data_IF_899270090347
#
_entry.id   IF_899270090347
#
_cell.length_a   1.000
_cell.length_b   1.000
_cell.length_c   1.000
_cell.angle_alpha   90.00
_cell.angle_beta   90.00
_cell.angle_gamma   90.00
#
_symmetry.space_group_name_H-M   'P 1'
#
loop_
_entity.id
_entity.type
_entity.pdbx_description
1 polymer ?
#
# COMPACT_ATOMS: atom_id res chain seq x y z
N UNK A 1 -17.89 15.00 -41.98
CA UNK A 1 -18.39 13.38 -42.16
C UNK A 1 -18.38 12.42 -41.26
N UNK A 2 -19.15 12.20 -40.30
CA UNK A 2 -19.05 11.30 -39.54
C UNK A 2 -18.27 10.55 -38.87
N UNK A 3 -18.54 10.73 -37.13
CA UNK A 3 -17.76 10.01 -36.24
C UNK A 3 -18.68 9.02 -36.01
N UNK A 4 -17.85 7.92 -36.05
CA UNK A 4 -18.31 6.39 -35.29
C UNK A 4 -19.27 6.27 -33.66
N UNK A 5 -19.98 5.25 -33.97
CA UNK A 5 -21.06 5.71 -32.66
C UNK A 5 -20.63 4.54 -31.41
N UNK A 6 -21.27 3.91 -30.42
CA UNK A 6 -20.62 3.28 -29.72
C UNK A 6 -21.18 1.63 -29.45
N UNK A 7 -20.47 1.04 -29.04
CA UNK A 7 -21.63 -0.21 -29.27
C UNK A 7 -22.21 -0.32 -27.57
N UNK A 8 -23.10 -1.04 -27.59
CA UNK A 8 -23.89 -1.35 -26.41
C UNK A 8 -24.19 -2.72 -25.81
N UNK A 9 -23.99 -2.62 -24.79
CA UNK A 9 -23.71 -3.36 -23.63
C UNK A 9 -24.77 -4.29 -23.63
N UNK A 10 -24.92 -5.58 -23.55
CA UNK A 10 -25.89 -6.95 -23.27
C UNK A 10 -25.87 -6.87 -22.29
N UNK A 11 -26.87 -7.19 -20.76
CA UNK A 11 -27.05 -7.66 -19.72
C UNK A 11 -27.32 -8.89 -19.89
N UNK A 12 -27.15 -9.88 -19.08
CA UNK A 12 -27.23 -11.27 -19.39
C UNK A 12 -27.71 -11.74 -17.54
N UNK A 13 -28.70 -11.72 -16.93
CA UNK A 13 -29.33 -12.18 -15.00
C UNK A 13 -29.25 -13.55 -15.36
N UNK A 14 -28.16 -13.69 -14.38
CA UNK A 14 -28.30 -14.86 -13.70
C UNK A 14 -29.39 -15.43 -12.45
N UNK A 15 -30.19 -16.39 -12.35
CA UNK A 15 -31.08 -16.81 -11.94
C UNK A 15 -30.27 -17.88 -10.77
N UNK A 16 -30.66 -18.29 -9.24
CA UNK A 16 -29.58 -19.46 -8.94
C UNK A 16 -30.53 -20.65 -9.57
N UNK A 17 -30.06 -21.87 -9.55
CA UNK A 17 -30.24 -22.91 -9.87
C UNK A 17 -30.17 -23.80 -8.18
N UNK A 18 -31.96 -24.06 -7.86
CA UNK A 18 -32.03 -25.03 -6.60
C UNK A 18 -31.85 -26.57 -7.42
N UNK A 19 -30.96 -27.61 -6.83
CA UNK A 19 -30.74 -28.87 -7.13
C UNK A 19 -31.53 -29.43 -5.74
N UNK A 20 -32.82 -30.06 -6.61
CA UNK A 20 -33.60 -31.41 -5.45
C UNK A 20 -32.98 -32.46 -6.02
N UNK A 21 -32.82 -33.36 -5.19
CA UNK A 21 -32.72 -34.69 -5.22
C UNK A 21 -34.04 -35.30 -4.37
N UNK A 22 -34.02 -36.68 -4.74
CA UNK A 22 -35.47 -37.01 -4.89
C UNK A 22 -35.58 -38.49 -3.47
N UNK A 23 -36.32 -38.63 -2.84
CA UNK A 23 -36.70 -39.89 -1.90
C UNK A 23 -38.22 -39.98 -1.60
N UNK A 24 -38.47 -40.65 -2.78
CA UNK A 24 -40.28 -41.96 -2.42
C UNK A 24 -39.74 -42.75 -1.88
N UNK A 25 -40.32 -42.73 -1.18
CA UNK A 25 -41.18 -44.12 -0.60
C UNK A 25 -42.42 -44.04 0.08
N UNK A 26 -43.69 -45.28 -0.52
CA UNK A 26 -44.90 -44.89 0.57
C UNK A 26 -45.49 -45.81 1.26
N UNK A 27 -46.71 -45.56 1.46
CA UNK A 27 -47.67 -46.55 2.19
C UNK A 27 -48.46 -46.54 3.06
N UNK A 28 -50.21 -46.05 2.62
CA UNK A 28 -51.30 -46.48 3.05
C UNK A 28 -51.10 -46.98 4.84
N UNK A 29 -52.64 -45.97 5.56
CA UNK A 29 -53.51 -46.89 5.92
C UNK A 29 -53.43 -46.79 7.83
N UNK A 30 -54.68 -45.88 8.42
CA UNK A 30 -55.02 -46.43 9.65
C UNK A 30 -54.51 -46.21 10.67
N UNK A 31 -55.14 -45.01 11.47
CA UNK A 31 -55.36 -44.92 12.77
C UNK A 31 -55.47 -45.19 13.82
N UNK A 32 -55.10 -44.35 15.15
CA UNK A 32 -54.88 -45.37 16.36
C UNK A 32 -53.35 -45.26 16.42
N UNK A 33 -52.72 -44.79 17.15
CA UNK A 33 -52.67 -44.61 18.59
C UNK A 33 -51.63 -43.45 19.17
N UNK A 34 -52.38 -42.24 19.60
CA UNK A 34 -51.67 -41.02 20.22
C UNK A 34 -50.56 -42.06 21.91
N UNK A 35 -49.08 -42.17 21.52
CA UNK A 35 -48.66 -41.85 22.54
C UNK A 35 -47.81 -40.90 22.81
N UNK A 36 -47.68 -40.20 24.18
CA UNK A 36 -46.47 -39.58 24.26
C UNK A 36 -45.07 -39.95 24.18
N UNK A 37 -44.41 -39.05 23.09
CA UNK A 37 -42.95 -39.34 23.51
C UNK A 37 -42.25 -37.38 23.00
N UNK A 38 -42.56 -37.09 24.01
CA UNK A 38 -42.05 -35.46 23.84
C UNK A 38 -40.66 -36.28 23.85
N UNK A 39 -40.24 -36.15 22.28
CA UNK A 39 -39.08 -35.67 22.63
C UNK A 39 -38.58 -34.41 21.93
N UNK A 40 -37.87 -33.95 23.46
CA UNK A 40 -37.00 -32.68 23.56
C UNK A 40 -35.77 -33.00 22.50
N UNK A 41 -36.13 -32.91 21.49
CA UNK A 41 -34.98 -32.35 20.23
C UNK A 41 -34.28 -31.14 20.86
N UNK A 42 -33.63 -31.61 21.63
CA UNK A 42 -32.81 -30.19 22.27
C UNK A 42 -31.90 -29.71 21.01
N UNK A 43 -32.47 -29.09 20.50
CA UNK A 43 -31.35 -28.27 19.49
C UNK A 43 -30.12 -27.36 20.42
N UNK A 44 -29.54 -28.52 20.96
CA UNK A 44 -28.02 -28.16 21.40
C UNK A 44 -27.65 -27.15 20.15
N UNK A 45 -27.64 -25.90 19.90
CA UNK A 45 -27.13 -24.49 19.93
C UNK A 45 -26.13 -24.82 20.17
N UNK A 46 -25.41 -25.82 19.27
CA UNK A 46 -23.88 -25.56 19.38
C UNK A 46 -23.88 -24.44 18.99
N UNK A 47 -22.69 -23.13 19.90
CA UNK A 47 -22.47 -21.96 19.30
C UNK A 47 -21.50 -22.27 17.96
N UNK A 48 -21.75 -21.78 17.08
CA UNK A 48 -21.24 -21.56 15.63
C UNK A 48 -20.08 -20.61 16.38
N UNK A 49 -18.64 -21.83 16.35
CA UNK A 49 -17.75 -21.12 16.77
C UNK A 49 -17.25 -20.69 15.58
N UNK A 50 -17.99 -19.80 15.29
CA UNK A 50 -17.31 -18.58 14.52
C UNK A 50 -16.28 -17.43 15.32
N UNK A 51 -15.31 -18.18 16.23
CA UNK A 51 -13.80 -17.84 16.93
C UNK A 51 -13.08 -17.98 16.01
N UNK A 52 -13.40 -18.33 14.68
CA UNK A 52 -12.78 -17.92 13.75
C UNK A 52 -12.17 -16.29 13.46
N UNK A 53 -12.08 -15.83 14.71
CA UNK A 53 -11.10 -14.39 14.35
C UNK A 53 -10.82 -13.98 13.16
N UNK A 54 -11.49 -12.67 12.96
CA UNK A 54 -11.27 -11.51 12.09
C UNK A 54 -10.08 -11.08 12.49
N UNK A 55 -8.82 -11.88 12.25
CA UNK A 55 -7.78 -11.06 12.37
C UNK A 55 -7.28 -10.11 11.52
N UNK A 56 -7.35 -9.35 11.21
CA UNK A 56 -7.13 -7.92 10.93
C UNK A 56 -6.06 -7.65 10.18
N UNK A 57 -5.87 -7.38 8.47
CA UNK A 57 -4.88 -6.87 8.09
C UNK A 57 -3.74 -6.83 8.63
N UNK A 58 -3.55 -5.85 9.44
CA UNK A 58 -2.54 -5.27 9.90
C UNK A 58 -1.69 -6.19 11.02
N UNK A 59 -2.29 -6.99 12.19
CA UNK A 59 -2.02 -8.21 13.05
C UNK A 59 -1.73 -9.11 11.64
N UNK A 60 -1.82 -9.73 10.69
CA UNK A 60 -1.25 -10.45 9.58
C UNK A 60 0.22 -9.85 8.79
N UNK A 61 -0.02 -8.63 8.70
CA UNK A 61 0.94 -8.13 8.17
C UNK A 61 2.45 -8.05 8.92
N UNK A 62 2.12 -8.36 10.20
CA UNK A 62 3.10 -8.12 11.33
C UNK A 62 3.32 -9.46 11.41
N UNK A 63 4.97 -9.91 11.19
CA UNK A 63 5.09 -12.25 11.90
C UNK A 63 6.23 -11.63 12.66
N UNK A 64 6.39 -12.03 13.82
CA UNK A 64 7.36 -12.54 14.31
C UNK A 64 7.81 -14.31 13.75
N UNK A 65 9.48 -13.70 13.12
CA UNK A 65 9.62 -14.89 12.70
C UNK A 65 10.60 -15.73 13.81
N UNK A 66 11.03 -15.56 14.24
CA UNK A 66 12.00 -15.88 15.63
C UNK A 66 11.93 -14.67 16.70
N UNK A 67 12.85 -14.84 17.67
CA UNK A 67 13.34 -13.41 18.36
C UNK A 67 14.23 -12.61 18.04
N UNK A 68 14.93 -12.56 17.04
CA UNK A 68 15.69 -11.66 16.76
C UNK A 68 15.15 -10.99 15.51
N UNK A 69 14.22 -11.68 14.77
CA UNK A 69 13.79 -11.43 13.52
C UNK A 69 12.44 -11.07 13.35
N UNK A 70 11.85 -10.02 13.07
CA UNK A 70 10.24 -9.18 13.00
C UNK A 70 10.30 -9.63 11.18
N UNK A 71 9.11 -9.95 11.17
CA UNK A 71 8.86 -9.49 9.39
C UNK A 71 7.28 -8.60 9.28
N UNK A 72 7.60 -7.89 8.07
CA UNK A 72 6.58 -7.32 7.77
C UNK A 72 6.07 -7.26 6.33
N UNK A 73 4.92 -7.70 5.99
CA UNK A 73 4.16 -7.95 4.41
C UNK A 73 3.04 -7.25 4.13
N UNK A 74 2.96 -6.54 3.40
CA UNK A 74 1.86 -5.48 3.44
C UNK A 74 1.71 -3.98 2.64
N UNK A 75 1.02 -3.40 2.64
CA UNK A 75 0.62 -1.99 2.33
C UNK A 75 1.32 -0.88 3.94
N UNK A 76 1.98 -0.40 4.00
CA UNK A 76 2.20 1.10 4.69
C UNK A 76 1.10 1.56 4.88
N UNK A 77 0.25 1.56 6.00
CA UNK A 77 -0.95 2.26 6.72
C UNK A 77 -1.47 2.99 7.19
N UNK A 78 -1.71 4.54 7.70
CA UNK A 78 -2.00 4.85 8.66
C UNK A 78 -2.75 3.88 9.97
N UNK A 79 -2.87 5.07 11.24
CA UNK A 79 -3.83 4.69 11.91
C UNK A 79 -5.25 4.66 11.38
N UNK A 80 -6.26 3.15 11.16
CA UNK A 80 -7.61 3.62 10.76
C UNK A 80 -8.62 3.01 11.71
N UNK A 81 -9.92 3.95 11.78
CA UNK A 81 -10.72 3.28 12.87
C UNK A 81 -11.88 2.73 12.06
N UNK A 82 -11.42 1.81 11.34
CA UNK A 82 -12.44 1.31 10.61
C UNK A 82 -13.23 -0.63 10.95
N UNK A 83 -14.32 -0.65 10.95
CA UNK A 83 -14.64 -2.17 11.90
C UNK A 83 -14.00 -3.08 10.73
N UNK A 84 -13.29 -3.57 11.63
CA UNK A 84 -12.26 -5.00 11.25
C UNK A 84 -10.83 -4.36 10.78
N UNK A 85 -10.38 -3.39 10.85
CA UNK A 85 -8.58 -3.11 10.49
C UNK A 85 -8.59 -2.55 12.36
N UNK A 86 -7.52 -2.73 12.03
CA UNK A 86 -6.35 -2.72 13.72
C UNK A 86 -6.51 -1.18 14.00
N UNK A 87 -6.90 -0.94 15.39
CA UNK A 87 -6.57 0.64 15.83
C UNK A 87 -5.62 1.17 15.49
N UNK A 88 -4.39 1.27 15.33
CA UNK A 88 -3.31 1.64 15.11
C UNK A 88 -2.56 1.98 13.80
N UNK A 89 -1.57 2.58 13.80
CA UNK A 89 -0.45 2.41 12.41
C UNK A 89 0.66 1.31 11.80
N UNK A 90 1.16 1.14 11.07
CA UNK A 90 2.16 0.28 10.95
C UNK A 90 3.25 0.29 11.97
N UNK A 91 3.87 2.36 11.95
CA UNK A 91 4.47 2.53 12.74
C UNK A 91 4.68 2.11 14.50
N UNK A 92 3.52 2.25 14.36
CA UNK A 92 2.77 1.77 16.00
C UNK A 92 2.72 0.27 16.52
N UNK A 93 2.74 -0.03 15.42
CA UNK A 93 2.73 -1.93 15.38
C UNK A 93 4.10 -2.32 15.62
N UNK A 94 4.51 -1.83 14.33
CA UNK A 94 6.32 -1.78 14.50
C UNK A 94 6.62 -1.35 16.23
N UNK A 95 6.58 -0.42 16.67
CA UNK A 95 7.20 0.15 17.65
C UNK A 95 6.70 -0.95 18.69
N UNK A 96 5.27 -1.75 18.89
CA UNK A 96 4.90 -2.39 19.40
C UNK A 96 5.61 -4.12 19.86
N UNK A 97 5.78 -4.42 18.47
CA UNK A 97 6.32 -5.73 18.27
C UNK A 97 7.88 -5.84 18.26
N UNK A 98 8.34 -4.89 17.86
CA UNK A 98 10.00 -4.91 18.74
C UNK A 98 10.22 -5.53 19.88
N UNK A 99 10.92 -6.29 20.24
CA UNK A 99 11.55 -6.24 21.67
C UNK A 99 13.01 -6.48 21.66
N UNK A 100 13.66 -6.27 23.04
CA UNK A 100 15.26 -6.00 23.17
C UNK A 100 16.12 -7.39 22.09
N UNK A 101 15.89 -7.91 21.98
CA UNK A 101 16.62 -8.97 21.04
C UNK A 101 15.88 -8.95 19.78
N UNK A 102 15.56 -8.03 19.14
CA UNK A 102 15.19 -8.13 17.86
C UNK A 102 15.92 -7.27 16.70
N UNK A 103 16.68 -7.65 16.58
CA UNK A 103 17.99 -7.61 15.49
C UNK A 103 17.52 -6.91 13.71
N UNK A 104 16.32 -7.60 13.16
CA UNK A 104 16.49 -7.97 11.64
C UNK A 104 14.96 -7.39 11.61
N UNK A 105 15.01 -6.95 10.64
CA UNK A 105 13.16 -6.65 10.34
C UNK A 105 13.43 -6.70 9.18
N UNK A 106 12.46 -7.79 8.50
CA UNK A 106 12.33 -8.23 7.07
C UNK A 106 10.95 -7.48 6.52
N UNK A 107 11.48 -6.95 5.59
CA UNK A 107 10.74 -6.22 4.44
C UNK A 107 9.92 -6.57 3.07
N UNK A 108 8.51 -6.80 3.09
CA UNK A 108 7.60 -7.50 1.40
C UNK A 108 6.92 -6.45 1.39
N UNK A 109 6.79 -5.14 0.91
CA UNK A 109 5.90 -3.54 0.62
C UNK A 109 6.00 -3.21 -0.45
N UNK A 110 4.38 -2.88 -1.33
CA UNK A 110 5.04 -1.97 -2.29
C UNK A 110 4.66 -0.50 -1.91
N UNK A 111 5.15 -0.15 -0.57
CA UNK A 111 5.06 1.36 0.23
C UNK A 111 3.55 1.28 0.38
N UNK A 112 3.38 3.38 0.65
CA UNK A 112 2.22 3.35 1.46
C UNK A 112 2.28 4.23 2.11
N UNK A 113 1.55 4.43 2.88
CA UNK A 113 1.61 6.10 3.99
C UNK A 113 3.30 7.01 4.24
N UNK A 114 3.89 7.58 3.43
CA UNK A 114 4.87 8.57 3.71
C UNK A 114 5.31 9.10 5.40
N UNK A 115 4.26 8.98 5.56
CA UNK A 115 4.24 9.89 7.27
C UNK A 115 4.71 8.67 8.15
N UNK A 116 3.89 7.47 7.99
CA UNK A 116 3.97 6.03 8.41
C UNK A 116 4.85 5.17 8.46
N UNK A 117 5.92 5.27 7.18
CA UNK A 117 6.69 5.17 6.77
C UNK A 117 7.90 5.67 7.27
N UNK A 118 8.08 7.26 7.23
CA UNK A 118 9.15 8.07 8.08
C UNK A 118 9.26 7.56 9.45
N UNK A 119 7.74 7.53 9.77
CA UNK A 119 7.89 7.21 11.82
C UNK A 119 8.69 5.69 11.67
N UNK A 120 8.18 4.25 10.77
CA UNK A 120 9.02 3.31 11.27
C UNK A 120 10.56 3.51 11.36
N UNK A 121 10.80 4.14 9.71
CA UNK A 121 12.24 4.51 9.60
C UNK A 121 13.27 5.21 10.38
N UNK A 122 12.65 6.31 11.44
CA UNK A 122 12.51 6.42 12.72
C UNK A 122 13.09 5.54 13.51
N UNK A 123 12.47 4.60 13.81
CA UNK A 123 12.59 3.55 14.86
C UNK A 123 13.27 2.27 14.58
N UNK A 124 13.28 1.96 13.11
CA UNK A 124 14.59 1.20 13.11
C UNK A 124 15.70 1.76 12.79
N UNK A 125 16.44 3.03 12.37
CA UNK A 125 17.31 3.78 13.11
C UNK A 125 17.73 3.68 14.01
N UNK A 126 16.68 4.20 14.68
CA UNK A 126 16.99 4.64 16.31
C UNK A 126 17.71 3.76 17.21
N UNK A 127 17.13 2.22 16.90
CA UNK A 127 17.26 0.98 17.03
C UNK A 127 18.52 0.20 17.02
N UNK A 128 18.86 0.55 15.72
CA UNK A 128 20.03 0.08 15.26
C UNK A 128 19.82 -1.15 14.47
N UNK A 129 18.25 -1.76 13.76
CA UNK A 129 18.21 -2.65 13.25
C UNK A 129 18.57 -3.11 11.73
N UNK A 130 19.28 -4.64 11.77
CA UNK A 130 19.32 -4.55 10.26
C UNK A 130 18.05 -4.76 9.68
N UNK A 131 17.98 -4.99 8.03
CA UNK A 131 16.92 -4.60 7.33
C UNK A 131 17.10 -5.34 6.37
N UNK A 132 16.20 -6.23 6.32
CA UNK A 132 16.15 -7.84 5.04
C UNK A 132 14.82 -7.29 3.92
N UNK A 133 15.49 -7.42 2.53
CA UNK A 133 13.97 -7.39 1.41
C UNK A 133 14.04 -8.46 1.43
N UNK A 134 13.02 -9.51 1.18
CA UNK A 134 12.62 -11.07 0.40
C UNK A 134 11.91 -11.00 -0.38
N UNK A 135 11.26 -9.53 -0.60
CA UNK A 135 9.88 -9.75 -1.93
C UNK A 135 10.78 -9.04 -2.52
N UNK A 136 9.42 -7.87 -2.45
CA UNK A 136 9.65 -6.22 -2.75
C UNK A 136 9.74 -5.21 -2.20
N UNK A 137 10.03 -4.07 -2.05
CA UNK A 137 9.98 -2.64 -1.22
C UNK A 137 10.04 -1.80 -2.02
N UNK A 138 8.58 -1.48 -2.44
CA UNK A 138 8.85 -0.27 -2.99
C UNK A 138 8.17 0.96 -2.53
N UNK A 139 8.65 2.15 -3.55
CA UNK A 139 7.78 3.59 -3.21
C UNK A 139 8.26 3.90 -1.73
N UNK A 140 7.40 4.46 -0.86
CA UNK A 140 7.55 4.91 0.45
C UNK A 140 8.67 3.78 1.43
N UNK A 141 8.14 2.39 1.70
CA UNK A 141 9.41 1.51 1.90
C UNK A 141 11.01 1.61 1.33
N UNK A 142 11.35 1.54 0.08
CA UNK A 142 12.69 1.76 -0.67
C UNK A 142 13.28 3.07 0.21
N UNK A 143 12.51 4.40 -0.18
CA UNK A 143 12.58 5.64 0.34
C UNK A 143 13.48 5.66 2.10
N UNK A 144 12.66 4.88 2.70
CA UNK A 144 12.40 5.23 4.64
C UNK A 144 12.61 3.83 5.14
N UNK A 145 11.84 2.96 5.86
CA UNK A 145 12.01 1.27 5.69
C UNK A 145 13.18 0.86 5.63
N UNK A 146 13.59 0.69 4.05
CA UNK A 146 15.01 -0.12 3.92
C UNK A 146 16.09 0.72 4.05
N UNK A 147 16.33 2.23 3.53
CA UNK A 147 17.60 2.95 3.76
C UNK A 147 17.55 3.68 4.94
N UNK A 148 17.19 3.52 6.07
CA UNK A 148 17.00 3.05 7.85
C UNK A 148 18.02 2.08 8.07
N UNK A 149 18.38 1.38 7.82
CA UNK A 149 19.10 -0.03 8.26
C UNK A 149 19.87 0.26 8.79
N UNK A 150 20.76 -0.73 9.50
CA UNK A 150 22.25 -0.40 9.93
C UNK A 150 22.64 -0.90 8.85
N UNK A 151 22.44 -2.62 8.42
CA UNK A 151 22.74 -3.28 7.62
C UNK A 151 21.52 -3.71 6.61
N UNK A 152 21.63 -3.36 5.29
CA UNK A 152 20.49 -3.33 4.14
C UNK A 152 20.96 -4.57 3.83
N UNK A 153 19.89 -5.70 3.64
CA UNK A 153 20.32 -7.14 2.71
C UNK A 153 19.34 -7.29 1.41
N UNK A 154 18.82 -6.91 0.50
CA UNK A 154 18.43 -7.79 -0.90
C UNK A 154 18.86 -9.05 -1.32
N UNK A 155 17.67 -9.78 -0.42
CA UNK A 155 17.76 -11.24 -1.15
C UNK A 155 17.56 -11.61 -2.43
N UNK A 156 18.37 -12.54 -3.22
CA UNK A 156 18.38 -12.77 -4.36
C UNK A 156 16.73 -13.07 -4.86
N UNK A 157 16.57 -12.16 -5.76
CA UNK A 157 14.86 -12.35 -6.41
C UNK A 157 14.13 -11.18 -5.65
N UNK A 158 14.91 -10.49 -4.68
CA UNK A 158 13.92 -9.79 -4.27
C UNK A 158 14.23 -7.87 -4.94
N UNK A 159 13.86 -7.13 -5.02
CA UNK A 159 13.96 -5.51 -5.53
C UNK A 159 13.27 -4.51 -4.81
N UNK A 160 14.05 -3.71 -4.86
CA UNK A 160 13.99 -2.56 -4.44
C UNK A 160 13.69 -1.40 -5.02
N UNK A 161 12.57 -1.21 -5.28
CA UNK A 161 12.21 0.10 -6.14
C UNK A 161 12.09 1.43 -5.84
N UNK A 162 12.09 2.18 -6.45
CA UNK A 162 11.70 4.09 -6.37
C UNK A 162 10.66 4.55 -7.62
N UNK A 163 9.89 5.43 -7.18
CA UNK A 163 9.51 5.99 -8.47
C UNK A 163 9.33 7.79 -7.44
N UNK A 164 8.70 8.49 -8.43
CA UNK A 164 8.89 9.40 -8.83
C UNK A 164 7.98 10.26 -6.97
N UNK A 165 8.80 11.06 -6.20
CA UNK A 165 8.31 11.52 -5.02
C UNK A 165 7.51 12.55 -5.01
N UNK A 166 6.20 12.43 -6.08
CA UNK A 166 5.00 13.23 -6.36
C UNK A 166 4.07 13.41 -5.23
N UNK A 167 4.18 12.47 -4.52
CA UNK A 167 3.33 12.20 -3.14
C UNK A 167 4.03 13.37 -2.09
N UNK A 168 5.49 13.93 -2.51
CA UNK A 168 6.16 14.73 -2.27
C UNK A 168 6.27 16.26 -2.81
N UNK A 169 6.07 16.03 -3.59
CA UNK A 169 5.70 17.34 -4.83
C UNK A 169 4.88 17.27 -5.76
N UNK A 170 3.56 17.83 -5.49
CA UNK A 170 2.62 17.21 -6.23
C UNK A 170 2.51 18.55 -6.84
N UNK A 171 3.50 18.79 -8.50
CA UNK A 171 3.85 19.52 -9.62
C UNK A 171 2.38 19.85 -10.03
N UNK A 172 1.99 21.47 -10.06
CA UNK A 172 0.82 21.60 -10.37
C UNK A 172 0.35 21.25 -12.48
N UNK A 173 0.52 20.32 -12.25
CA UNK A 173 0.26 19.74 -13.86
C UNK A 173 -1.26 20.34 -14.43
N UNK A 174 -1.42 20.50 -15.37
CA UNK A 174 -3.17 20.70 -16.34
C UNK A 174 -3.97 19.39 -15.79
N UNK A 175 -3.27 18.32 -15.81
CA UNK A 175 -3.98 16.95 -15.51
C UNK A 175 -4.18 16.87 -13.68
N UNK A 176 -3.33 17.33 -13.10
CA UNK A 176 -3.59 17.10 -11.68
C UNK A 176 -4.52 18.06 -11.41
N UNK A 177 -4.76 19.13 -11.68
CA UNK A 177 -5.73 20.23 -11.45
C UNK A 177 -7.03 19.84 -12.44
N UNK A 178 -7.05 19.15 -13.41
CA UNK A 178 -8.44 18.44 -14.15
C UNK A 178 -9.12 17.56 -13.29
N UNK A 179 -7.91 16.39 -12.44
CA UNK A 179 -8.28 15.70 -11.91
C UNK A 179 -8.90 16.06 -10.52
N UNK A 180 -8.44 17.20 -10.04
CA UNK A 180 -8.32 17.25 -8.33
C UNK A 180 -10.15 18.41 -8.47
N UNK A 181 -10.45 18.81 -9.70
CA UNK A 181 -11.42 19.47 -9.66
C UNK A 181 -12.68 18.98 -9.94
N UNK A 182 -12.75 17.82 -10.76
CA UNK A 182 -13.49 16.46 -11.18
C UNK A 182 -13.66 15.68 -9.45
N UNK A 183 -12.62 15.50 -9.17
CA UNK A 183 -12.88 14.88 -7.36
C UNK A 183 -13.54 15.41 -6.55
N UNK A 184 -13.38 17.34 -6.14
CA UNK A 184 -13.85 18.19 -5.56
C UNK A 184 -14.89 18.52 -6.11
N UNK A 185 -16.13 18.21 -7.49
CA UNK A 185 -17.01 18.68 -7.86
C UNK A 185 -18.00 17.11 -7.14
N UNK A 186 -17.58 15.98 -7.38
CA UNK A 186 -17.86 14.58 -6.94
C UNK A 186 -18.11 14.95 -5.58
N UNK A 187 -17.30 14.80 -4.42
CA UNK A 187 -17.55 15.10 -3.59
C UNK A 187 -18.71 16.27 -3.10
N UNK A 188 -18.57 17.61 -3.80
CA UNK A 188 -19.42 18.21 -3.56
C UNK A 188 -21.03 17.64 -3.72
N UNK A 189 -21.11 17.11 -4.81
CA UNK A 189 -22.34 16.55 -5.15
C UNK A 189 -22.60 15.52 -4.36
N UNK A 190 -21.99 14.68 -3.77
CA UNK A 190 -22.26 13.79 -2.48
C UNK A 190 -22.87 14.34 -1.14
N UNK A 191 -22.25 15.99 -0.50
CA UNK A 191 -22.82 16.24 0.69
C UNK A 191 -23.99 16.22 1.25
N UNK A 192 -25.03 16.79 -0.32
CA UNK A 192 -26.58 16.32 0.13
C UNK A 192 -26.88 14.87 0.59
N UNK A 193 -26.77 13.84 -0.24
CA UNK A 193 -26.96 12.40 -0.10
C UNK A 193 -26.47 11.89 1.58
N UNK A 194 -25.37 12.51 1.85
CA UNK A 194 -24.53 12.42 3.42
C UNK A 194 -25.28 12.88 4.80
N UNK A 195 -25.78 13.81 3.76
CA UNK A 195 -27.17 14.33 4.97
C UNK A 195 -28.45 13.57 5.09
N UNK A 196 -29.09 13.30 4.36
CA UNK A 196 -30.12 12.23 4.21
C UNK A 196 -29.69 11.45 4.86
N UNK A 197 -28.89 10.51 4.43
CA UNK A 197 -28.77 9.49 5.09
C UNK A 197 -28.04 9.43 6.77
N UNK A 198 -28.36 10.46 7.62
CA UNK A 198 -27.93 10.74 8.98
C UNK A 198 -26.62 10.82 9.62
N UNK A 199 -25.67 10.72 8.56
CA UNK A 199 -24.60 11.23 8.34
C UNK A 199 -24.11 12.59 8.70
N UNK A 200 -24.05 12.99 10.20
CA UNK A 200 -23.99 14.62 10.22
C UNK A 200 -22.36 14.38 10.13
N UNK A 201 -22.04 14.46 8.68
CA UNK A 201 -20.67 15.17 8.40
C UNK A 201 -20.52 16.70 8.33
N UNK A 202 -20.46 17.44 8.84
CA UNK A 202 -20.16 18.73 9.00
C UNK A 202 -19.07 18.62 8.09
N UNK A 203 -18.97 19.24 6.90
CA UNK A 203 -17.60 19.11 5.79
C UNK A 203 -16.38 19.78 6.32
N UNK A 204 -15.75 19.28 6.55
CA UNK A 204 -14.22 20.07 7.04
C UNK A 204 -14.19 21.32 6.43
N UNK A 205 -14.51 22.32 7.04
CA UNK A 205 -14.66 23.74 6.80
C UNK A 205 -13.55 23.74 5.65
N UNK A 206 -14.21 23.78 4.59
CA UNK A 206 -13.64 23.89 3.38
C UNK A 206 -12.88 25.52 3.17
N UNK A 207 -13.66 25.86 3.52
CA UNK A 207 -13.26 27.76 4.00
C UNK A 207 -13.66 28.34 2.71
N UNK A 208 -14.56 28.01 2.05
CA UNK A 208 -14.43 28.12 0.26
C UNK A 208 -13.13 27.93 -0.56
N UNK A 209 -12.40 26.78 -0.25
CA UNK A 209 -10.83 26.70 -0.20
C UNK A 209 -11.02 26.79 -2.14
N UNK A 210 -10.50 26.72 -2.71
CA UNK A 210 -10.21 26.79 -3.89
C UNK A 210 -9.06 25.99 -4.41
N UNK A 211 -9.51 25.04 -5.61
CA UNK A 211 -8.45 24.46 -6.06
C UNK A 211 -7.24 24.67 -5.80
N UNK A 212 -6.44 25.85 -5.82
CA UNK A 212 -5.77 26.64 -6.01
C UNK A 212 -5.15 26.58 -4.49
N UNK A 213 -6.14 26.90 -3.50
CA UNK A 213 -5.60 26.54 -1.93
C UNK A 213 -4.69 25.66 -1.85
N UNK A 214 -5.82 24.39 -2.24
CA UNK A 214 -5.51 22.56 -2.02
C UNK A 214 -4.13 22.19 -2.57
N UNK A 215 -3.99 22.96 -3.87
CA UNK A 215 -2.80 22.33 -4.32
C UNK A 215 -1.75 23.13 -3.51
N UNK A 216 -1.72 24.03 -3.31
CA UNK A 216 -1.03 24.82 -2.16
C UNK A 216 -0.68 24.60 -0.95
N UNK A 217 -1.36 24.04 -0.27
CA UNK A 217 -1.61 23.20 0.71
C UNK A 217 -0.71 21.76 0.79
N UNK A 218 -0.66 21.28 -0.43
CA UNK A 218 -0.51 20.13 -0.54
C UNK A 218 0.72 20.09 -1.17
N UNK A 219 1.07 21.40 -1.75
CA UNK A 219 2.43 21.00 -2.72
C UNK A 219 3.21 21.46 -0.81
N UNK A 220 3.12 22.59 -0.26
CA UNK A 220 3.24 22.98 0.93
C UNK A 220 3.62 21.74 2.35
N UNK A 221 3.00 20.69 2.36
CA UNK A 221 3.13 19.76 3.03
C UNK A 221 4.19 18.67 2.45
N UNK A 222 3.96 18.73 1.14
CA UNK A 222 5.14 17.59 -0.01
C UNK A 222 6.43 18.40 0.50
N UNK A 223 6.61 19.13 -0.03
CA UNK A 223 8.04 20.27 0.76
C UNK A 223 8.87 20.02 1.86
N UNK A 224 7.81 20.12 3.24
CA UNK A 224 8.39 19.88 4.40
C UNK A 224 8.29 18.27 4.77
N UNK A 225 7.36 17.34 3.69
CA UNK A 225 7.68 15.96 4.49
C UNK A 225 9.53 15.64 3.76
N UNK A 226 9.72 16.26 2.02
CA UNK A 226 10.99 16.50 1.24
C UNK A 226 11.93 16.28 2.21
N UNK A 227 11.71 17.60 2.95
CA UNK A 227 12.75 18.19 4.05
C UNK A 227 12.62 17.53 4.94
N UNK A 228 12.03 16.84 5.48
CA UNK A 228 11.95 15.99 6.59
C UNK A 228 12.82 14.62 6.09
N UNK A 229 12.77 14.39 5.61
CA UNK A 229 13.67 12.60 4.51
C UNK A 229 14.68 13.63 4.16
N UNK A 230 14.99 14.73 3.88
CA UNK A 230 16.30 14.54 3.46
C UNK A 230 17.27 15.03 4.85
N UNK A 231 16.53 15.69 5.83
CA UNK A 231 17.05 15.89 7.02
C UNK A 231 17.47 14.07 7.59
N UNK A 232 16.53 13.50 7.86
CA UNK A 232 17.11 11.80 7.65
C UNK A 232 18.19 11.26 6.98
N UNK A 233 18.45 11.45 5.91
CA UNK A 233 19.43 11.18 4.90
C UNK A 233 20.73 11.72 5.35
N UNK A 234 20.62 13.01 5.58
CA UNK A 234 22.18 13.52 6.31
C UNK A 234 22.61 12.87 7.58
N UNK A 235 21.60 12.92 8.53
CA UNK A 235 21.78 12.11 9.50
C UNK A 235 22.14 11.18 9.64
N UNK A 236 21.84 10.13 8.63
CA UNK A 236 22.50 8.61 8.12
C UNK A 236 23.62 8.57 7.32
N UNK A 237 23.99 9.69 7.14
CA UNK A 237 25.64 10.37 5.93
C UNK A 237 24.84 9.74 4.56
N UNK A 238 23.93 9.95 4.35
CA UNK A 238 22.87 9.55 3.04
C UNK A 238 22.84 11.09 2.22
N UNK A 239 23.19 10.87 0.77
CA UNK A 239 23.37 12.36 -0.25
C UNK A 239 21.72 12.19 -0.26
N UNK A 240 21.13 13.82 -0.14
CA UNK A 240 19.91 13.84 0.19
C UNK A 240 19.11 13.95 -1.82
N UNK A 241 20.14 13.91 -2.12
CA UNK A 241 20.55 13.93 -4.12
C UNK A 241 19.59 13.18 -4.48
N UNK A 242 19.78 11.96 -4.28
CA UNK A 242 19.15 10.52 -4.09
C UNK A 242 17.65 11.12 -4.97
N UNK A 243 16.51 12.18 -3.70
CA UNK A 243 15.49 12.38 -3.93
C UNK A 243 15.47 13.13 -5.55
N UNK A 244 16.42 14.11 -5.61
CA UNK A 244 16.09 14.90 -6.62
C UNK A 244 16.80 14.14 -8.03
N UNK A 245 17.52 13.03 -7.83
CA UNK A 245 18.08 12.37 -9.11
C UNK A 245 16.91 11.17 -9.74
N UNK A 246 16.07 10.70 -8.48
CA UNK A 246 14.74 9.95 -8.96
C UNK A 246 14.02 11.06 -9.96
N UNK A 247 13.57 12.24 -9.32
CA UNK A 247 12.86 13.15 -9.95
C UNK A 247 12.97 13.69 -10.79
N UNK A 248 14.57 14.22 -11.58
CA UNK A 248 15.20 14.48 -12.66
C UNK A 248 15.37 13.66 -13.61
N UNK A 249 15.56 12.19 -13.38
CA UNK A 249 15.27 11.01 -14.12
C UNK A 249 13.78 10.88 -14.67
N UNK A 250 12.96 10.84 -13.90
CA UNK A 250 11.55 10.37 -13.93
C UNK A 250 11.61 11.79 -15.00
N UNK A 251 11.75 12.83 -15.00
CA UNK A 251 11.08 14.25 -15.64
C UNK A 251 11.61 13.96 -17.20
N UNK A 252 12.79 13.10 -17.15
CA UNK A 252 13.63 13.23 -18.47
C UNK A 252 13.00 12.06 -19.16
N UNK A 253 12.66 11.31 -18.70
CA UNK A 253 11.97 10.22 -19.11
C UNK A 253 10.47 10.30 -19.94
N UNK A 254 9.88 10.98 -19.05
CA UNK A 254 8.21 11.27 -19.17
C UNK A 254 8.55 12.24 -20.39
N UNK A 255 9.79 13.70 -20.65
CA UNK A 255 9.52 14.28 -22.37
C UNK A 255 10.00 13.62 -22.92
N UNK A 256 10.06 12.10 -23.49
CA UNK A 256 10.02 11.45 -24.70
C UNK A 256 9.08 10.53 -24.99
N UNK A 257 8.05 10.36 -23.61
CA UNK A 257 7.12 9.27 -23.57
C UNK A 257 5.81 9.75 -22.95
N UNK A 258 5.25 11.12 -24.16
CA UNK A 258 3.91 11.41 -24.01
C UNK A 258 2.94 10.31 -23.90
N UNK A 259 2.10 10.90 -22.38
CA UNK A 259 0.71 9.71 -22.24
C UNK A 259 1.10 9.11 -21.13
N UNK A 260 2.07 9.01 -20.86
CA UNK A 260 2.50 8.22 -19.57
C UNK A 260 2.59 9.06 -18.08
N UNK A 261 2.19 8.61 -16.84
CA UNK A 261 1.77 9.75 -15.78
C UNK A 261 3.37 9.29 -14.79
N UNK A 262 3.18 10.22 -14.07
CA UNK A 262 4.60 9.96 -13.33
C UNK A 262 4.74 9.24 -11.96
N UNK A 263 3.96 8.66 -12.14
CA UNK A 263 3.55 7.56 -11.01
C UNK A 263 3.74 5.81 -11.81
N UNK A 264 3.74 6.41 -13.12
CA UNK A 264 3.54 5.31 -13.42
C UNK A 264 5.13 4.55 -14.01
N UNK A 265 6.12 5.75 -13.37
CA UNK A 265 7.57 5.55 -13.64
C UNK A 265 8.60 5.21 -12.83
N UNK A 266 8.88 3.70 -13.10
CA UNK A 266 9.65 2.92 -11.58
C UNK A 266 10.82 3.03 -12.19
N UNK A 267 12.11 3.01 -11.22
CA UNK A 267 13.43 3.16 -11.24
C UNK A 267 14.51 2.18 -10.15
N UNK A 268 15.10 1.49 -10.74
CA UNK A 268 16.01 0.81 -9.74
C UNK A 268 17.43 1.15 -10.21
N UNK A 269 18.03 1.24 -9.05
CA UNK A 269 19.45 1.85 -9.00
C UNK A 269 20.24 1.15 -8.62
N UNK A 270 21.63 0.70 -9.52
CA UNK A 270 22.61 -0.88 -9.08
C UNK A 270 23.17 0.29 -7.46
N UNK A 271 23.31 -1.08 -6.13
CA UNK A 271 24.23 -1.22 -5.40
C UNK A 271 25.41 -0.24 -5.52
N UNK A 272 26.60 -0.09 -6.12
CA UNK A 272 27.35 0.50 -6.63
C UNK A 272 26.99 1.59 -6.71
N UNK A 273 26.04 2.83 -7.44
CA UNK A 273 25.51 3.40 -7.67
C UNK A 273 25.36 4.48 -5.92
N UNK A 274 24.02 3.37 -5.80
CA UNK A 274 24.05 3.93 -4.28
C UNK A 274 24.71 4.13 -3.19
N UNK A 275 25.85 3.62 -3.56
CA UNK A 275 27.07 3.66 -2.28
C UNK A 275 27.93 4.45 -2.80
N UNK A 276 28.31 4.55 -4.03
CA UNK A 276 29.16 5.38 -4.52
C UNK A 276 28.87 7.03 -4.42
N UNK A 277 27.83 7.01 -5.19
CA UNK A 277 26.88 8.41 -5.20
C UNK A 277 25.89 8.74 -4.29
N UNK A 278 25.22 8.25 -3.54
CA UNK A 278 24.37 8.78 -2.69
C UNK A 278 24.70 7.95 -1.26
N UNK A 279 26.37 7.71 -0.72
CA UNK A 279 26.84 6.75 0.30
C UNK A 279 25.96 6.00 1.11
N UNK A 280 25.44 5.44 1.04
CA UNK A 280 24.28 4.09 0.97
C UNK A 280 25.55 3.09 1.42
N UNK A 281 25.44 3.13 2.88
CA UNK A 281 26.32 2.10 4.05
C UNK A 281 25.80 0.78 4.33
N UNK A 282 26.64 -0.21 4.34
CA UNK A 282 25.73 -1.22 4.26
C UNK A 282 25.16 -2.33 3.65
N UNK A 283 25.01 -1.63 2.26
CA UNK A 283 24.34 -2.51 1.40
C UNK A 283 24.96 -3.52 0.83
N UNK A 284 24.26 -4.84 0.75
CA UNK A 284 24.49 -6.02 0.64
C UNK A 284 23.39 -6.88 -0.67
N UNK A 285 23.38 -6.62 -1.46
CA UNK A 285 22.46 -6.73 -2.58
C UNK A 285 22.97 -7.34 -3.93
N UNK A 286 22.20 -8.68 -3.81
CA UNK A 286 22.71 -9.62 -5.45
C UNK A 286 22.95 -8.74 -6.73
N UNK A 287 23.38 -9.12 -7.59
CA UNK A 287 23.41 -8.78 -9.08
C UNK A 287 21.74 -9.10 -9.43
N UNK A 288 21.22 -8.12 -9.97
CA UNK A 288 20.42 -8.45 -10.56
C UNK A 288 20.28 -8.53 -11.89
N UNK A 289 19.85 -10.24 -12.41
CA UNK A 289 19.66 -10.42 -13.59
C UNK A 289 18.98 -9.74 -14.88
N UNK A 290 19.33 -9.88 -15.53
CA UNK A 290 18.96 -9.28 -16.88
C UNK A 290 16.85 -10.47 -17.27
N UNK A 291 16.61 -11.19 -16.98
CA UNK A 291 15.27 -11.70 -16.61
C UNK A 291 14.70 -10.66 -15.43
N UNK A 292 15.60 -10.63 -14.18
CA UNK A 292 14.74 -10.09 -13.39
C UNK A 292 14.34 -8.75 -14.41
N UNK A 293 15.30 -7.73 -14.53
CA UNK A 293 15.26 -6.99 -14.82
C UNK A 293 14.12 -6.47 -16.13
N UNK A 294 14.09 -7.94 -16.87
CA UNK A 294 12.54 -7.71 -17.97
C UNK A 294 11.59 -8.38 -17.21
N UNK A 295 11.32 -9.02 -16.43
CA UNK A 295 10.28 -9.81 -15.67
C UNK A 295 9.63 -8.38 -14.98
N UNK A 296 10.52 -7.63 -14.15
CA UNK A 296 10.32 -6.32 -13.64
C UNK A 296 9.63 -5.61 -14.70
N UNK A 297 10.01 -4.98 -15.81
CA UNK A 297 9.32 -4.23 -16.99
C UNK A 297 8.36 -5.32 -17.07
N UNK A 298 7.59 -5.80 -17.42
CA UNK A 298 6.10 -6.12 -17.27
C UNK A 298 5.13 -6.42 -15.88
N UNK A 299 5.85 -6.57 -15.03
CA UNK A 299 4.48 -6.18 -13.80
C UNK A 299 4.09 -4.85 -13.34
N UNK A 300 4.99 -3.88 -13.59
CA UNK A 300 4.84 -2.70 -13.21
C UNK A 300 4.75 -1.49 -14.30
N UNK A 301 4.81 -1.91 -15.30
CA UNK A 301 4.42 -0.96 -17.01
C UNK A 301 5.74 -0.41 -17.16
N UNK A 302 6.67 -0.66 -16.84
CA UNK A 302 8.33 -0.38 -17.11
C UNK A 302 9.02 0.10 -15.80
N UNK A 303 10.32 -0.85 -15.53
CA UNK A 303 11.12 -0.45 -14.61
C UNK A 303 12.51 0.37 -15.70
N UNK A 304 13.00 1.33 -15.07
CA UNK A 304 13.83 2.19 -15.69
C UNK A 304 15.53 2.01 -15.09
N UNK A 305 16.62 1.77 -15.56
CA UNK A 305 17.40 1.71 -15.16
C UNK A 305 18.04 3.00 -15.37
N UNK A 306 18.37 3.31 -13.67
CA UNK A 306 18.79 5.09 -13.76
C UNK A 306 20.14 4.36 -14.40
N UNK A 307 20.79 4.71 -15.62
CA UNK A 307 22.28 5.05 -16.27
C UNK A 307 23.27 5.74 -15.52
N UNK A 308 23.94 5.09 -15.05
CA UNK A 308 25.10 6.55 -14.56
C UNK A 308 25.32 7.64 -15.74
N UNK A 309 25.05 8.49 -15.30
CA UNK A 309 24.63 9.70 -15.41
C UNK A 309 25.90 10.28 -15.03
N UNK A 310 27.27 9.66 -15.83
CA UNK A 310 28.47 10.09 -15.69
C UNK A 310 28.17 11.99 -16.07
N UNK A 311 28.70 12.66 -15.04
CA UNK A 311 28.72 14.45 -15.82
C UNK A 311 29.19 14.45 -16.90
#
# INVERSE_FOLDING_TARGET
MRWPQPVRARNASLSPSLVRLPGTCPVTGRSFWLVLCSLWTGAVLLPATDAQSQVSYQDRAWQRVDPATLAFRGEILPRRFLPGEHPLGDADLLARNLTAETRTLVLDSGGGDVTVALAMARLIHERGLDVRVDGRCASACALLPFLAGRHKVVAPGAVVEFHSTNSLDPRDTPDARARLTREMEAIRGQLPDLSRDGVTVTPPDLGGATVDAILAARRGNAAQLRQAIAGLYREWGMAPVLLDDIDRSTDAYLAGHPGLLRDQVWWWFPSSLMMERYGVTGLDAALVTADTLTRLGLEVGGIHLSAEHRP
#
